data_IF_648826845169
#
_entry.id   IF_648826845169
#
_cell.length_a   1.000
_cell.length_b   1.000
_cell.length_c   1.000
_cell.angle_alpha   90.00
_cell.angle_beta   90.00
_cell.angle_gamma   90.00
#
_symmetry.space_group_name_H-M   'P 1'
#
loop_
_entity.id
_entity.type
_entity.pdbx_description
1 polymer ?
#
# COMPACT_ATOMS: atom_id res chain seq x y z
N UNK A 1 15.60 1.22 -18.24
CA UNK A 1 15.17 -0.12 -17.66
C UNK A 1 13.11 0.61 -17.10
N UNK A 2 12.14 0.74 -17.77
CA UNK A 2 11.00 1.13 -17.45
C UNK A 2 10.48 0.82 -15.88
N UNK A 3 10.20 1.77 -14.76
CA UNK A 3 9.52 1.03 -13.91
C UNK A 3 8.67 0.46 -14.04
N UNK A 4 8.65 -0.85 -13.87
CA UNK A 4 7.41 -1.72 -13.74
C UNK A 4 6.77 -1.44 -12.22
N UNK A 5 4.96 -1.09 -12.03
CA UNK A 5 4.22 -0.79 -11.54
C UNK A 5 3.57 -1.89 -11.20
N UNK A 6 3.16 -2.35 -10.06
CA UNK A 6 2.66 -3.25 -9.80
C UNK A 6 1.42 -3.29 -8.55
N UNK A 7 0.20 -3.41 -8.96
CA UNK A 7 -0.89 -3.38 -7.73
C UNK A 7 -1.66 -5.01 -6.94
N UNK A 8 -1.09 -5.21 -5.81
CA UNK A 8 -1.71 -6.47 -5.34
C UNK A 8 -2.76 -6.07 -3.82
N UNK A 9 -3.51 -6.50 -4.36
CA UNK A 9 -4.74 -6.09 -3.08
C UNK A 9 -4.36 -7.14 -2.07
N UNK A 10 -3.80 -6.82 -0.76
CA UNK A 10 -4.11 -7.94 0.56
C UNK A 10 -4.96 -7.39 1.76
N UNK A 11 -5.67 -8.06 2.25
CA UNK A 11 -7.02 -8.33 3.59
C UNK A 11 -7.54 -6.49 2.35
N UNK A 12 -7.34 -6.09 1.67
CA UNK A 12 -8.73 -5.27 0.87
C UNK A 12 -7.92 -4.24 0.83
N UNK A 13 -6.35 -4.65 1.15
CA UNK A 13 -5.82 -2.78 1.05
C UNK A 13 -5.06 -3.14 -0.26
N UNK A 14 -5.11 -1.90 -1.10
CA UNK A 14 -4.19 -2.23 -2.45
C UNK A 14 -2.77 -1.72 -1.54
N UNK A 15 -1.86 -2.22 -2.35
CA UNK A 15 -0.31 -1.81 -2.26
C UNK A 15 -0.08 -1.78 -3.58
N UNK A 16 0.82 -0.37 -3.76
CA UNK A 16 1.04 -0.58 -5.28
C UNK A 16 2.93 -1.27 -5.13
N UNK A 17 3.10 -2.35 -6.03
CA UNK A 17 4.84 -1.81 -5.96
C UNK A 17 5.82 -1.30 -6.79
N UNK A 18 6.48 -0.61 -6.25
CA UNK A 18 7.80 -0.33 -7.83
C UNK A 18 8.76 -1.00 -7.67
N UNK A 19 8.83 -1.38 -9.08
CA UNK A 19 10.18 -2.26 -9.22
C UNK A 19 11.24 -1.17 -9.17
N UNK A 20 12.43 -1.30 -8.77
CA UNK A 20 13.80 0.06 -8.87
C UNK A 20 15.09 -1.07 -9.50
N UNK A 21 16.13 -0.46 -9.99
CA UNK A 21 17.20 -0.71 -10.05
C UNK A 21 17.98 -1.06 -8.36
N UNK A 22 18.99 -1.94 -8.43
CA UNK A 22 19.53 -2.18 -6.99
C UNK A 22 20.31 -0.69 -6.94
N UNK A 23 20.65 -0.32 -5.60
CA UNK A 23 21.41 0.53 -5.09
C UNK A 23 22.75 0.53 -4.71
N UNK A 24 23.54 -1.04 -5.24
CA UNK A 24 24.97 -0.41 -5.37
C UNK A 24 25.72 0.39 -6.19
N UNK A 25 26.50 0.77 -5.51
CA UNK A 25 27.61 1.48 -5.93
C UNK A 25 28.38 0.64 -7.46
N UNK A 26 28.23 1.43 -8.80
CA UNK A 26 28.97 1.01 -9.68
C UNK A 26 29.48 2.33 -10.22
N UNK A 27 30.65 1.77 -11.25
CA UNK A 27 31.14 2.39 -12.08
C UNK A 27 30.94 2.83 -13.67
N UNK A 28 30.00 2.36 -13.51
CA UNK A 28 28.86 2.62 -14.91
C UNK A 28 27.99 3.72 -14.39
N UNK A 29 28.01 4.82 -15.76
CA UNK A 29 27.31 5.90 -15.84
C UNK A 29 25.92 5.40 -15.61
N UNK A 30 25.41 4.41 -16.68
CA UNK A 30 24.14 3.68 -16.79
C UNK A 30 23.67 3.45 -15.35
N UNK A 31 24.30 2.93 -14.32
CA UNK A 31 23.73 2.26 -12.90
C UNK A 31 24.02 3.24 -12.63
N UNK A 32 24.72 4.72 -12.40
CA UNK A 32 24.50 5.39 -11.67
C UNK A 32 23.62 6.79 -11.54
N UNK A 33 22.78 6.71 -12.98
CA UNK A 33 21.21 6.95 -13.43
C UNK A 33 20.54 6.05 -12.41
N UNK A 34 20.28 4.70 -12.37
CA UNK A 34 19.29 4.09 -11.67
C UNK A 34 19.19 4.31 -10.74
N UNK A 35 20.60 3.95 -9.74
CA UNK A 35 20.62 4.63 -8.20
C UNK A 35 19.98 5.83 -7.77
N UNK A 36 20.16 6.70 -8.79
CA UNK A 36 19.60 7.97 -8.80
C UNK A 36 17.85 8.06 -8.62
N UNK A 37 17.44 7.33 -9.53
CA UNK A 37 15.83 7.02 -10.16
C UNK A 37 15.47 6.39 -8.63
N UNK A 38 16.42 5.43 -8.01
CA UNK A 38 15.83 4.29 -7.21
C UNK A 38 15.33 5.45 -5.78
N UNK A 39 16.51 6.37 -5.72
CA UNK A 39 16.06 7.16 -4.47
C UNK A 39 15.09 8.00 -4.75
N UNK A 40 14.84 8.83 -5.92
CA UNK A 40 13.92 9.17 -5.76
C UNK A 40 12.10 8.57 -5.74
N UNK A 41 12.18 7.08 -5.91
CA UNK A 41 11.33 6.35 -6.10
C UNK A 41 10.99 6.09 -4.65
N UNK A 42 12.28 5.70 -3.62
CA UNK A 42 12.20 5.73 -2.08
C UNK A 42 11.52 6.72 -1.38
N UNK A 43 11.65 8.09 -1.66
CA UNK A 43 11.36 9.22 -1.21
C UNK A 43 9.71 9.11 -1.40
N UNK A 44 9.41 8.84 -3.10
CA UNK A 44 7.47 9.02 -3.15
C UNK A 44 7.35 7.63 -2.43
N UNK A 45 7.97 6.73 -1.84
CA UNK A 45 7.55 5.40 -1.18
C UNK A 45 7.21 5.52 0.02
N UNK A 46 5.85 4.68 0.41
CA UNK A 46 5.39 4.61 2.00
C UNK A 46 6.57 4.16 2.56
N UNK A 47 6.96 2.83 2.12
CA UNK A 47 7.26 1.12 2.80
C UNK A 47 8.65 1.27 1.71
N UNK A 48 9.36 0.99 2.29
CA UNK A 48 10.84 0.03 1.60
C UNK A 48 11.06 -1.10 2.21
N UNK A 49 10.85 -1.73 0.59
CA UNK A 49 11.19 -3.10 0.81
C UNK A 49 12.90 -3.35 0.12
N UNK A 50 13.78 -3.98 1.45
CA UNK A 50 15.45 -3.58 1.19
C UNK A 50 15.71 -5.68 1.07
N UNK A 51 15.54 -5.90 -0.48
CA UNK A 51 15.42 -7.22 -0.79
C UNK A 51 17.19 -8.09 -0.97
N UNK A 52 17.52 -8.73 -0.22
CA UNK A 52 18.77 -9.80 -0.61
C UNK A 52 18.46 -10.93 -0.71
N UNK A 53 19.64 -11.44 -1.18
CA UNK A 53 20.18 -12.98 -1.17
C UNK A 53 20.68 -13.58 -0.32
N UNK A 54 19.50 -14.80 0.23
CA UNK A 54 20.28 -15.00 1.85
C UNK A 54 21.82 -15.56 1.39
N UNK A 55 21.82 -16.66 0.28
CA UNK A 55 22.91 -16.71 0.02
C UNK A 55 24.48 -16.04 0.09
N UNK A 56 24.04 -14.83 -0.71
CA UNK A 56 24.98 -14.01 -0.80
C UNK A 56 25.55 -13.28 0.18
N UNK A 57 24.24 -13.14 1.36
CA UNK A 57 24.90 -12.59 2.27
C UNK A 57 25.92 -13.23 3.22
N UNK A 58 25.60 -14.69 2.95
CA UNK A 58 27.06 -15.63 3.20
C UNK A 58 28.68 -15.21 2.95
N UNK A 59 28.36 -14.67 1.83
CA UNK A 59 30.21 -14.59 1.54
C UNK A 59 30.83 -13.76 2.12
N UNK A 60 32.25 -13.28 2.58
CA UNK A 60 32.94 -12.71 3.12
C UNK A 60 32.80 -11.21 2.76
N UNK A 61 32.47 -10.50 3.75
CA UNK A 61 32.19 -8.69 3.71
C UNK A 61 30.64 -8.85 3.67
N UNK A 62 30.10 -9.18 2.63
CA UNK A 62 28.70 -8.73 2.16
C UNK A 62 27.85 -8.22 3.31
N UNK A 63 27.53 -9.20 4.32
CA UNK A 63 27.20 -8.44 5.82
C UNK A 63 27.07 -7.07 6.33
N UNK A 64 28.66 -6.59 5.89
CA UNK A 64 29.20 -5.21 6.23
C UNK A 64 28.07 -4.08 5.00
N UNK A 65 28.54 -4.86 3.82
CA UNK A 65 28.41 -4.21 2.65
C UNK A 65 26.77 -4.06 2.49
N UNK A 66 25.74 -5.02 3.13
CA UNK A 66 24.54 -5.09 3.29
C UNK A 66 24.20 -3.46 4.72
N UNK A 67 25.18 -3.33 5.92
CA UNK A 67 24.47 -2.41 6.46
C UNK A 67 24.92 -0.98 6.23
N UNK A 68 26.53 -0.24 5.50
CA UNK A 68 26.56 0.18 4.52
C UNK A 68 25.39 0.86 3.77
N UNK A 69 25.10 -0.36 2.89
CA UNK A 69 23.79 0.13 1.68
C UNK A 69 22.56 0.33 2.59
N UNK A 70 22.30 -0.35 3.56
CA UNK A 70 20.91 0.14 4.44
C UNK A 70 21.03 1.68 5.45
N UNK A 71 22.50 1.62 5.84
CA UNK A 71 22.54 3.08 6.47
C UNK A 71 22.68 4.47 5.67
N UNK A 72 22.63 4.22 4.33
CA UNK A 72 22.87 5.08 2.95
C UNK A 72 20.88 5.54 3.37
N UNK A 73 20.07 4.78 3.39
CA UNK A 73 18.79 4.53 3.05
C UNK A 73 18.34 5.27 4.36
N UNK A 74 18.78 4.85 5.16
CA UNK A 74 18.42 5.10 6.75
C UNK A 74 18.72 6.78 7.16
N UNK A 75 20.06 7.05 6.84
CA UNK A 75 20.38 8.43 6.82
C UNK A 75 19.71 9.15 6.13
N UNK A 76 19.22 9.08 4.75
CA UNK A 76 18.62 9.73 3.96
C UNK A 76 17.21 10.15 3.92
N UNK A 77 16.73 9.22 4.58
CA UNK A 77 15.34 8.76 4.90
C UNK A 77 15.13 8.41 6.49
N UNK A 78 15.81 9.07 7.15
CA UNK A 78 15.16 8.55 8.92
C UNK A 78 14.16 8.33 9.19
N UNK A 79 12.84 8.72 8.55
CA UNK A 79 11.48 8.77 9.31
C UNK A 79 10.94 7.16 8.50
N UNK A 80 11.51 6.96 7.38
CA UNK A 80 10.75 6.13 6.52
C UNK A 80 10.77 4.20 6.62
N UNK A 81 9.68 3.96 6.73
CA UNK A 81 10.09 2.49 7.35
C UNK A 81 10.58 1.52 5.99
N UNK A 82 11.93 0.75 6.88
CA UNK A 82 12.47 -0.48 5.79
C UNK A 82 12.40 -1.13 6.31
N UNK A 83 11.73 -2.71 5.55
CA UNK A 83 11.78 -4.16 5.55
C UNK A 83 12.80 -4.66 5.18
N UNK A 84 14.21 -5.19 5.80
CA UNK A 84 14.86 -6.62 5.42
C UNK A 84 14.54 -7.21 5.37
N UNK A 85 14.05 -8.31 3.79
CA UNK A 85 14.47 -9.12 3.69
C UNK A 85 14.96 -10.07 3.02
N UNK A 86 15.85 -11.12 3.84
CA UNK A 86 16.55 -12.39 3.42
C UNK A 86 15.90 -13.26 2.10
N UNK A 87 15.99 -13.24 0.70
CA UNK A 87 15.20 -13.96 -0.33
C UNK A 87 16.12 -15.22 -0.10
N UNK A 88 15.25 -16.50 -0.70
CA UNK A 88 16.00 -17.89 -1.20
C UNK A 88 16.30 -18.40 0.22
N UNK A 89 15.77 -18.42 1.76
CA UNK A 89 16.00 -18.30 2.73
C UNK A 89 15.95 -20.08 3.09
N UNK A 90 15.46 -20.82 1.82
CA UNK A 90 15.28 -22.01 1.35
C UNK A 90 16.72 -22.75 1.35
N UNK A 91 17.42 -22.24 1.11
CA UNK A 91 18.93 -22.36 0.99
C UNK A 91 20.12 -22.18 1.98
N UNK A 92 19.36 -21.34 3.05
CA UNK A 92 20.08 -21.24 4.08
C UNK A 92 19.75 -22.36 5.35
N UNK A 93 21.06 -22.97 5.93
CA UNK A 93 20.66 -23.11 7.49
C UNK A 93 20.59 -22.64 8.54
N UNK A 94 19.74 -22.87 9.37
CA UNK A 94 19.53 -22.63 10.43
C UNK A 94 20.20 -21.81 11.78
N UNK A 95 21.81 -22.45 11.96
CA UNK A 95 22.86 -21.20 11.96
C UNK A 95 22.93 -20.34 11.13
N UNK A 96 22.88 -20.29 9.72
CA UNK A 96 23.33 -19.19 8.99
C UNK A 96 22.48 -18.20 9.15
N UNK A 97 20.82 -18.53 9.03
CA UNK A 97 20.18 -17.70 9.84
C UNK A 97 20.38 -17.20 11.13
N UNK A 98 20.28 -17.68 11.72
CA UNK A 98 20.85 -17.08 13.51
C UNK A 98 22.16 -16.14 12.98
N UNK A 99 22.93 -16.51 12.34
CA UNK A 99 24.24 -15.59 12.11
C UNK A 99 23.33 -14.41 11.57
N UNK A 100 22.86 -14.18 10.31
CA UNK A 100 22.22 -13.08 9.73
C UNK A 100 21.56 -12.29 10.67
N UNK A 101 20.33 -13.03 11.33
CA UNK A 101 19.40 -12.11 12.25
C UNK A 101 20.28 -11.46 13.78
N UNK A 102 21.63 -12.38 14.00
CA UNK A 102 22.84 -11.73 14.82
C UNK A 102 23.11 -10.34 14.70
N UNK A 103 23.01 -10.25 13.16
CA UNK A 103 24.27 -8.97 12.68
C UNK A 103 22.63 -8.07 11.64
N UNK A 104 21.88 -8.20 11.50
CA UNK A 104 20.23 -7.39 11.25
C UNK A 104 19.32 -7.97 11.76
N UNK A 105 18.73 -6.62 12.67
CA UNK A 105 17.99 -6.22 13.60
C UNK A 105 16.55 -7.00 12.41
N UNK A 106 15.10 -7.72 12.73
CA UNK A 106 13.70 -7.71 11.90
C UNK A 106 14.01 -8.34 10.94
N UNK A 107 15.04 -8.51 10.59
CA UNK A 107 15.13 -9.35 9.13
C UNK A 107 14.17 -9.98 8.82
N UNK A 108 13.63 -10.21 7.69
CA UNK A 108 12.55 -11.24 7.01
C UNK A 108 12.84 -12.30 6.51
N UNK A 109 12.72 -13.69 6.92
CA UNK A 109 13.49 -15.23 5.86
C UNK A 109 12.53 -15.21 5.00
N UNK A 110 12.64 -15.29 3.40
CA UNK A 110 11.42 -15.55 2.47
C UNK A 110 12.20 -16.53 1.69
N UNK A 111 11.64 -17.53 0.98
CA UNK A 111 11.61 -18.37 -0.01
C UNK A 111 10.49 -17.73 -1.22
N UNK A 112 10.52 -16.87 -2.02
CA UNK A 112 9.98 -16.55 -3.25
C UNK A 112 9.62 -17.79 -3.64
N UNK A 113 10.68 -18.69 -4.40
CA UNK A 113 10.64 -19.46 -4.71
C UNK A 113 9.21 -21.22 -4.25
N UNK A 114 9.56 -21.11 -2.92
CA UNK A 114 8.82 -21.98 -2.16
C UNK A 114 7.71 -21.47 -1.61
N UNK A 115 7.56 -20.02 -1.65
CA UNK A 115 6.02 -19.14 -1.07
C UNK A 115 6.38 -19.23 0.71
N UNK A 116 7.45 -19.32 1.10
CA UNK A 116 7.90 -19.25 2.65
C UNK A 116 7.90 -18.32 3.13
N UNK A 117 7.48 -18.18 4.28
CA UNK A 117 7.71 -16.20 4.58
C UNK A 117 6.32 -15.52 3.96
N UNK A 118 5.73 -15.49 2.80
CA UNK A 118 4.87 -14.80 2.41
C UNK A 118 3.87 -13.89 2.87
N UNK A 119 3.52 -15.06 4.29
CA UNK A 119 2.01 -14.40 4.95
C UNK A 119 2.70 -13.62 6.26
N UNK A 120 4.02 -13.91 6.89
CA UNK A 120 4.74 -12.58 7.31
C UNK A 120 4.66 -11.71 7.26
N UNK A 121 5.59 -11.40 5.69
CA UNK A 121 5.69 -10.34 4.78
C UNK A 121 4.29 -9.48 4.94
N UNK A 122 3.25 -9.98 4.27
CA UNK A 122 2.04 -9.44 4.18
C UNK A 122 1.50 -8.52 5.27
N UNK A 123 1.22 -9.49 6.47
CA UNK A 123 1.46 -9.21 8.12
C UNK A 123 2.39 -7.98 8.73
N UNK A 124 3.42 -7.63 7.69
CA UNK A 124 4.21 -6.86 8.40
C UNK A 124 4.16 -5.37 7.91
N UNK A 125 3.18 -5.40 6.16
CA UNK A 125 2.85 -4.71 5.48
C UNK A 125 2.21 -3.98 5.73
N UNK A 126 0.72 -4.99 6.26
CA UNK A 126 -0.36 -4.79 6.94
C UNK A 126 -0.30 -3.94 8.45
N UNK A 127 1.03 -4.16 9.19
CA UNK A 127 1.11 -3.41 10.06
C UNK A 127 1.57 -2.04 10.28
N UNK A 128 1.78 -1.65 8.98
CA UNK A 128 1.93 -0.23 8.75
C UNK A 128 1.14 0.47 8.57
N UNK A 129 0.16 -0.14 8.10
CA UNK A 129 -0.92 0.95 7.96
C UNK A 129 -1.88 0.31 9.22
N UNK A 130 -2.15 0.05 9.73
CA UNK A 130 -2.75 -0.34 11.35
C UNK A 130 -2.36 0.67 11.92
N UNK A 131 -0.80 0.83 12.25
CA UNK A 131 -0.47 1.25 13.27
C UNK A 131 -0.45 2.58 13.09
N UNK A 132 -0.61 3.08 12.07
CA UNK A 132 -0.27 4.48 11.44
C UNK A 132 1.26 4.93 11.20
N UNK A 133 2.16 4.07 11.23
CA UNK A 133 3.32 4.07 10.61
C UNK A 133 3.67 5.27 9.87
N UNK A 134 2.86 4.64 8.43
CA UNK A 134 2.83 4.92 7.24
C UNK A 134 2.20 6.52 7.30
N UNK A 135 2.01 7.45 8.17
CA UNK A 135 1.97 8.89 8.48
C UNK A 135 2.78 9.63 8.19
N UNK A 136 3.19 9.65 6.61
CA UNK A 136 3.41 11.22 5.77
C UNK A 136 2.00 11.84 6.01
N UNK A 137 1.90 12.90 6.46
CA UNK A 137 0.16 13.95 6.33
C UNK A 137 -0.28 14.02 5.15
N UNK A 138 0.01 13.50 3.66
CA UNK A 138 -0.68 13.44 2.85
C UNK A 138 -1.87 12.31 2.27
N UNK A 139 -1.10 10.56 3.29
CA UNK A 139 -2.52 9.85 2.92
C UNK A 139 -3.54 9.52 4.03
N UNK A 140 -2.96 10.24 5.28
CA UNK A 140 -4.36 10.39 6.56
C UNK A 140 -5.47 11.47 5.95
N UNK A 141 -4.73 12.20 5.47
CA UNK A 141 -6.07 13.52 4.98
C UNK A 141 -6.63 12.91 4.35
N UNK A 142 -6.02 11.79 3.32
CA UNK A 142 -6.87 11.02 1.69
C UNK A 142 -7.84 9.94 2.69
N UNK A 143 -7.32 9.00 3.28
CA UNK A 143 -7.71 8.10 4.05
C UNK A 143 -9.01 8.69 5.07
N UNK A 144 -8.92 9.59 5.58
CA UNK A 144 -9.67 10.50 6.55
C UNK A 144 -10.50 10.85 6.01
N UNK A 145 -10.26 11.30 4.98
CA UNK A 145 -11.42 12.23 3.90
C UNK A 145 -12.41 11.21 3.56
N UNK A 146 -12.00 10.26 2.89
CA UNK A 146 -12.59 8.95 2.17
C UNK A 146 -13.49 8.34 3.36
N UNK A 147 -12.65 7.90 4.72
CA UNK A 147 -13.48 7.54 5.84
C UNK A 147 -15.05 8.73 6.01
N UNK A 148 -14.76 10.08 6.20
CA UNK A 148 -15.91 10.74 6.73
C UNK A 148 -16.82 10.91 5.31
N UNK A 149 -16.19 10.53 4.28
CA UNK A 149 -17.23 10.60 2.86
C UNK A 149 -18.10 9.42 3.15
N UNK A 150 -17.50 8.27 3.23
CA UNK A 150 -18.00 7.22 3.69
C UNK A 150 -19.15 7.17 4.75
N UNK A 151 -18.88 7.56 5.58
CA UNK A 151 -19.56 7.46 7.00
C UNK A 151 -20.67 8.88 6.63
N UNK A 152 -21.04 9.71 6.04
CA UNK A 152 -21.72 10.70 5.36
C UNK A 152 -22.76 10.06 4.52
N UNK A 153 -22.02 9.16 3.40
CA UNK A 153 -22.92 8.53 2.67
C UNK A 153 -23.36 6.87 3.29
N UNK A 154 -23.36 7.03 4.75
CA UNK A 154 -24.02 5.59 5.10
C UNK A 154 -25.04 6.19 5.58
N UNK A 155 -24.91 7.73 6.13
CA UNK A 155 -25.83 8.37 6.94
C UNK A 155 -27.36 8.49 5.96
N UNK A 156 -26.36 9.29 5.03
CA UNK A 156 -27.88 9.41 3.77
C UNK A 156 -28.55 8.36 2.97
N UNK A 157 -27.82 7.10 3.15
CA UNK A 157 -28.81 6.25 2.41
C UNK A 157 -29.56 4.98 3.74
N UNK A 158 -29.29 5.47 5.10
CA UNK A 158 -29.72 5.53 6.21
C UNK A 158 -31.45 5.95 6.18
N UNK A 159 -31.01 7.16 6.03
CA UNK A 159 -32.43 7.98 5.96
C UNK A 159 -33.19 7.70 4.46
N UNK A 160 -32.66 7.42 3.15
CA UNK A 160 -33.41 6.48 2.11
C UNK A 160 -34.17 5.64 2.70
N UNK A 161 -33.32 4.59 3.01
CA UNK A 161 -33.89 3.55 3.57
C UNK A 161 -35.47 3.64 4.73
N UNK A 162 -34.88 4.28 5.68
CA UNK A 162 -35.99 4.96 6.39
C UNK A 162 -37.07 5.51 5.95
N UNK A 163 -36.93 6.55 4.49
CA UNK A 163 -38.02 6.89 3.54
C UNK A 163 -38.84 5.79 3.27
N UNK A 164 -38.50 4.99 2.71
CA UNK A 164 -38.60 3.48 2.12
C UNK A 164 -39.74 2.90 2.79
N UNK A 165 -39.11 2.60 4.03
CA UNK A 165 -39.70 1.99 5.03
C UNK A 165 -41.26 3.18 5.63
N UNK A 166 -40.99 4.04 5.86
CA UNK A 166 -41.98 5.11 6.07
C UNK A 166 -43.19 5.59 5.25
N UNK A 167 -42.57 5.12 3.98
CA UNK A 167 -44.05 5.50 2.88
C UNK A 167 -43.38 6.85 2.50
N UNK A 168 -42.09 7.34 2.42
CA UNK A 168 -42.01 8.96 2.06
C UNK A 168 -42.41 8.64 0.46
N UNK A 169 -42.38 10.07 -0.20
CA UNK A 169 -42.65 10.34 -1.53
C UNK A 169 -41.10 9.89 -2.21
N UNK A 170 -40.80 9.64 -3.44
CA UNK A 170 -39.50 9.42 -4.24
C UNK A 170 -38.96 10.98 -4.18
N UNK A 171 -39.72 11.99 -4.29
CA UNK A 171 -39.16 13.52 -4.50
C UNK A 171 -38.20 13.60 -3.42
N UNK A 172 -38.96 13.83 -2.04
CA UNK A 172 -38.02 13.55 -0.53
C UNK A 172 -36.57 12.39 -0.90
N UNK A 173 -36.80 11.73 -0.71
CA UNK A 173 -35.59 10.79 -0.79
C UNK A 173 -34.34 10.83 -1.93
N UNK A 174 -35.11 11.54 -3.06
CA UNK A 174 -34.22 12.18 -3.83
C UNK A 174 -33.28 12.98 -3.60
N UNK A 175 -33.75 13.74 -2.87
CA UNK A 175 -32.44 14.37 -1.87
C UNK A 175 -31.50 14.00 -1.15
N UNK A 176 -31.32 12.55 -0.04
CA UNK A 176 -30.99 12.24 0.06
C UNK A 176 -29.97 11.46 -0.41
N UNK A 177 -30.51 10.60 -1.42
CA UNK A 177 -29.98 9.63 -2.53
C UNK A 177 -29.06 10.35 -3.48
N UNK A 178 -29.12 12.10 -3.58
CA UNK A 178 -27.72 13.19 -4.17
C UNK A 178 -26.78 13.07 -3.59
N UNK A 179 -27.56 13.29 -1.94
CA UNK A 179 -26.30 13.26 -1.24
C UNK A 179 -25.27 12.23 -0.86
N UNK A 180 -25.76 11.21 -1.17
CA UNK A 180 -25.17 9.78 -1.02
C UNK A 180 -24.29 9.77 -1.67
N UNK A 181 -24.82 10.23 -2.99
CA UNK A 181 -23.77 9.58 -4.62
C UNK A 181 -22.78 11.28 -4.59
N UNK A 182 -22.87 12.34 -4.01
CA UNK A 182 -22.00 12.97 -3.60
C UNK A 182 -20.73 12.45 -3.31
N UNK A 183 -20.93 12.41 -1.84
CA UNK A 183 -19.94 11.72 -0.71
C UNK A 183 -19.16 10.56 -1.50
N UNK A 184 -20.29 9.46 -2.36
CA UNK A 184 -19.05 8.40 -2.84
C UNK A 184 -18.76 9.32 -4.48
N UNK A 185 -19.00 10.08 -4.97
CA UNK A 185 -18.18 10.91 -5.99
C UNK A 185 -16.67 12.02 -5.21
N UNK A 186 -17.11 12.45 -4.18
CA UNK A 186 -15.62 12.70 -3.60
C UNK A 186 -14.37 11.56 -3.39
N UNK A 187 -14.70 10.04 -3.22
CA UNK A 187 -14.15 8.96 -3.10
C UNK A 187 -13.62 8.50 -4.37
N UNK A 188 -14.38 8.48 -5.52
CA UNK A 188 -14.20 8.15 -6.80
C UNK A 188 -13.60 9.10 -7.83
N UNK A 189 -13.76 10.21 -7.40
CA UNK A 189 -13.51 11.49 -8.19
C UNK A 189 -14.17 11.82 -9.28
N UNK A 190 -15.44 11.33 -9.20
CA UNK A 190 -16.21 11.26 -10.38
C UNK A 190 -17.19 11.83 -10.12
N UNK A 191 -17.58 13.08 -10.78
CA UNK A 191 -19.14 13.95 -10.64
C UNK A 191 -19.99 13.02 -11.11
N UNK A 192 -20.96 12.89 -10.07
CA UNK A 192 -22.15 12.06 -10.45
C UNK A 192 -23.05 13.13 -11.18
N UNK A 193 -23.52 12.59 -12.26
CA UNK A 193 -24.73 13.20 -13.36
C UNK A 193 -25.89 12.83 -12.74
N UNK A 194 -27.04 14.01 -12.95
CA UNK A 194 -28.72 13.87 -13.02
C UNK A 194 -29.04 12.67 -13.58
N UNK A 195 -28.51 12.23 -14.62
CA UNK A 195 -28.96 11.14 -15.60
C UNK A 195 -29.10 9.70 -14.79
N UNK A 196 -27.94 9.70 -14.06
CA UNK A 196 -28.24 8.25 -12.98
C UNK A 196 -29.00 8.55 -11.93
N UNK A 197 -29.88 9.39 -11.70
CA UNK A 197 -30.95 9.21 -10.93
C UNK A 197 -31.96 9.12 -11.50
N UNK A 198 -32.39 9.92 -13.08
CA UNK A 198 -33.53 9.47 -13.56
C UNK A 198 -33.20 7.82 -14.19
N UNK A 199 -32.29 7.44 -14.49
CA UNK A 199 -32.24 5.98 -14.88
C UNK A 199 -32.78 5.18 -13.45
N UNK A 200 -32.68 5.73 -12.64
CA UNK A 200 -32.65 4.53 -10.52
C UNK A 200 -34.56 5.02 -10.73
N UNK A 201 -35.19 5.96 -11.01
CA UNK A 201 -36.10 6.15 -10.77
C UNK A 201 -37.59 5.95 -11.83
N UNK A 202 -36.68 5.87 -12.96
CA UNK A 202 -37.63 5.33 -14.55
C UNK A 202 -37.55 3.56 -14.06
N UNK A 203 -36.37 3.11 -13.46
CA UNK A 203 -36.69 1.68 -13.42
C UNK A 203 -36.98 0.91 -11.89
N UNK A 204 -37.69 1.74 -11.33
CA UNK A 204 -37.88 1.18 -9.85
C UNK A 204 -39.61 1.98 -10.18
N UNK A 205 -40.15 1.08 -10.41
CA UNK A 205 -41.74 1.42 -10.33
C UNK A 205 -41.78 0.91 -8.75
N UNK A 206 -41.88 2.11 -7.97
CA UNK A 206 -42.34 2.25 -7.04
C UNK A 206 -43.76 2.94 -7.18
N UNK A 207 -44.85 2.22 -6.86
CA UNK A 207 -46.40 2.20 -6.50
C UNK A 207 -47.38 2.58 -7.75
N UNK A 208 -47.73 1.62 -7.94
CA UNK A 208 -49.52 1.59 -8.35
C UNK A 208 -50.21 1.00 -7.32
#
# INVERSE_FOLDING_TARGET
RDTIEDELVINGIGFRFIDTAGIRETKDVVESIGIQKTFEKIEQAQVVLFILDGRWMMETGSLESVKIEFEKIKNKFPLKPVVVIANKADLLSEEQKNNIQATIDNILFLSAKQKVGIDELKNTLLSFVNTGALRNNETIVTNTRHYDSLLKALEEVQKVKWGLDSGLSSDLMAIDIRSALHYFGEITGEVTNDELLGNIFANFCIGK
#
